data_IF_212708437569
#
_entry.id   IF_212708437569
#
_cell.length_a   1.000
_cell.length_b   1.000
_cell.length_c   1.000
_cell.angle_alpha   90.00
_cell.angle_beta   90.00
_cell.angle_gamma   90.00
#
_symmetry.space_group_name_H-M   'P 1'
#
loop_
_entity.id
_entity.type
_entity.pdbx_description
1 polymer ?
#
# COMPACT_ATOMS: atom_id res chain seq x y z
N UNK A 1 24.14 12.99 -0.61
CA UNK A 1 22.85 13.14 0.62
C UNK A 1 21.44 13.04 0.24
N UNK A 2 20.66 12.72 0.49
CA UNK A 2 19.30 12.68 -0.03
C UNK A 2 18.66 12.76 0.94
N UNK A 3 17.85 14.09 1.37
CA UNK A 3 17.05 14.45 2.89
C UNK A 3 15.69 13.25 2.77
N UNK A 4 15.75 12.38 3.47
CA UNK A 4 14.10 11.36 3.33
C UNK A 4 12.85 12.54 3.29
N UNK A 5 12.17 11.94 2.40
CA UNK A 5 10.72 12.92 2.86
C UNK A 5 9.73 12.03 3.12
N UNK A 6 9.16 12.86 4.45
CA UNK A 6 8.44 12.21 5.37
C UNK A 6 6.80 12.13 4.54
N UNK A 7 6.12 10.97 4.95
CA UNK A 7 5.11 10.82 4.43
C UNK A 7 3.90 11.16 5.20
N UNK A 8 2.92 12.46 4.30
CA UNK A 8 2.08 12.93 5.07
C UNK A 8 0.65 12.14 5.55
N UNK A 9 0.29 12.66 6.24
CA UNK A 9 -1.30 11.70 6.79
C UNK A 9 -2.41 13.08 6.85
N UNK A 10 -3.27 12.22 6.48
CA UNK A 10 -4.64 13.46 6.87
C UNK A 10 -5.61 12.48 7.06
N UNK A 11 -5.82 12.50 8.54
CA UNK A 11 -7.20 11.20 8.60
C UNK A 11 -8.46 12.22 8.39
N UNK A 12 -9.30 11.16 8.23
CA UNK A 12 -10.82 11.52 7.63
C UNK A 12 -11.68 12.01 9.05
N UNK A 13 -11.17 10.85 10.20
CA UNK A 13 -12.27 10.69 11.40
C UNK A 13 -10.56 10.97 12.49
N UNK A 14 -11.29 11.47 13.64
CA UNK A 14 -10.21 11.45 14.74
C UNK A 14 -10.38 10.43 16.19
N UNK A 15 -10.88 9.63 15.63
CA UNK A 15 -11.09 8.53 15.96
C UNK A 15 -10.24 7.63 17.04
N UNK A 16 -8.83 7.82 16.25
CA UNK A 16 -7.76 7.54 17.13
C UNK A 16 -6.62 8.33 16.50
N UNK A 17 -5.40 8.17 17.73
CA UNK A 17 -4.41 9.23 17.83
C UNK A 17 -3.87 9.40 16.77
N UNK A 18 -3.03 10.62 16.37
CA UNK A 18 -2.52 10.67 15.29
C UNK A 18 -0.77 9.89 15.40
N UNK A 19 -0.44 9.53 16.77
CA UNK A 19 0.58 9.01 16.57
C UNK A 19 0.77 7.12 16.64
N UNK A 20 -1.09 6.93 16.33
CA UNK A 20 -1.59 5.53 16.13
C UNK A 20 -1.07 5.63 14.69
N UNK A 21 -1.73 6.02 14.10
CA UNK A 21 -1.89 5.94 12.73
C UNK A 21 -1.22 6.04 12.41
N UNK A 22 0.36 6.42 12.62
CA UNK A 22 1.21 7.03 12.02
C UNK A 22 2.47 5.90 12.39
N UNK A 23 2.12 5.29 13.87
CA UNK A 23 2.78 4.09 13.40
C UNK A 23 2.14 2.98 13.00
N UNK A 24 0.93 2.61 13.00
CA UNK A 24 0.51 1.53 12.01
C UNK A 24 1.09 1.90 10.55
N UNK A 25 0.42 3.45 10.30
CA UNK A 25 1.01 3.50 8.53
C UNK A 25 2.62 3.11 8.69
N UNK A 26 3.54 3.32 9.15
CA UNK A 26 4.77 2.86 9.11
C UNK A 26 4.78 1.71 9.35
N UNK A 27 4.27 0.69 9.90
CA UNK A 27 4.42 -0.46 10.25
C UNK A 27 4.17 -1.05 8.84
N UNK A 28 2.73 -0.65 7.74
CA UNK A 28 2.19 -0.81 6.78
C UNK A 28 3.38 -0.72 5.46
N UNK A 29 5.09 -0.08 5.85
CA UNK A 29 5.69 0.12 4.90
C UNK A 29 6.33 -0.74 4.79
N UNK A 30 6.83 -1.64 5.86
CA UNK A 30 7.38 -2.76 6.59
C UNK A 30 7.00 -4.07 5.88
N UNK A 31 5.52 -4.51 5.73
CA UNK A 31 5.16 -5.29 5.62
C UNK A 31 4.76 -5.94 4.24
N UNK A 32 5.98 -6.00 3.17
CA UNK A 32 6.16 -6.05 2.14
C UNK A 32 7.02 -7.49 2.23
N UNK A 33 6.18 -8.74 2.32
CA UNK A 33 6.78 -10.24 2.09
C UNK A 33 7.44 -10.68 0.90
N UNK A 34 7.25 -9.79 -0.35
CA UNK A 34 7.92 -9.90 -1.24
C UNK A 34 8.91 -9.59 -1.78
N UNK A 35 9.80 -8.85 -0.65
CA UNK A 35 11.02 -8.23 -0.92
C UNK A 35 11.67 -8.11 1.02
N UNK A 36 13.06 -8.35 0.84
CA UNK A 36 13.94 -8.05 2.25
C UNK A 36 14.06 -6.79 1.99
N UNK A 37 13.55 -5.60 1.57
CA UNK A 37 14.52 -4.21 1.42
C UNK A 37 13.20 -3.44 2.73
N UNK A 38 13.87 -2.87 3.69
CA UNK A 38 13.19 -2.41 5.09
C UNK A 38 12.83 -0.68 4.22
N UNK A 39 13.03 -0.19 3.26
CA UNK A 39 13.15 1.49 3.07
C UNK A 39 11.72 1.89 2.27
N UNK A 40 10.73 1.01 2.12
CA UNK A 40 9.82 1.19 1.45
C UNK A 40 8.69 1.85 1.51
N UNK A 41 8.47 3.34 1.34
CA UNK A 41 7.83 4.39 1.36
C UNK A 41 6.38 4.44 1.02
N UNK A 42 5.69 3.30 0.70
CA UNK A 42 4.23 3.27 0.47
C UNK A 42 3.89 2.29 1.26
N UNK A 43 2.88 2.15 2.37
CA UNK A 43 1.90 1.38 2.99
C UNK A 43 1.64 -0.01 2.24
N UNK A 44 1.66 -0.97 2.52
CA UNK A 44 1.50 -2.20 1.34
C UNK A 44 0.31 -2.37 1.08
N UNK A 45 -0.94 -1.96 1.79
CA UNK A 45 -2.00 -1.58 1.00
C UNK A 45 -1.99 -1.03 -0.43
N UNK A 46 -2.38 0.43 -0.57
CA UNK A 46 -1.95 1.14 -1.41
C UNK A 46 -0.80 0.31 -2.67
N UNK A 47 0.24 0.10 -2.21
CA UNK A 47 1.20 -1.22 -3.15
C UNK A 47 0.24 -2.21 -3.79
N UNK A 48 -0.25 -3.12 -3.10
CA UNK A 48 -1.16 -3.93 -3.73
C UNK A 48 -2.26 -3.73 -4.72
N UNK A 49 -2.62 -2.68 -3.88
CA UNK A 49 -3.90 -2.08 -4.30
C UNK A 49 -3.40 -1.51 -6.38
N UNK A 50 -2.20 -0.51 -5.95
CA UNK A 50 -1.88 -0.34 -7.39
C UNK A 50 -1.11 -1.38 -8.29
N UNK A 51 -0.73 -2.05 -7.83
CA UNK A 51 -0.29 -3.36 -8.87
C UNK A 51 -1.16 -4.58 -9.14
N UNK A 52 -2.37 -4.33 -8.50
CA UNK A 52 -3.82 -5.62 -9.05
C UNK A 52 -4.55 -4.29 -10.26
N UNK A 53 -4.32 -2.52 -9.42
CA UNK A 53 -5.04 -2.08 -10.99
C UNK A 53 -4.53 -2.15 -12.12
N UNK A 54 -2.99 -2.05 -12.11
CA UNK A 54 -1.61 -2.18 -12.82
C UNK A 54 -1.78 -3.38 -14.15
N UNK A 55 -2.43 -4.67 -13.13
CA UNK A 55 -2.64 -5.82 -14.21
C UNK A 55 -3.93 -5.82 -14.95
N UNK A 56 -5.02 -5.42 -13.50
CA UNK A 56 -6.51 -5.74 -14.43
C UNK A 56 -7.12 -4.53 -15.31
N UNK A 57 -6.27 -3.83 -15.49
CA UNK A 57 -6.12 -2.93 -16.41
C UNK A 57 -5.91 -3.26 -18.21
N UNK A 58 -5.27 -4.58 -18.11
CA UNK A 58 -5.45 -4.78 -19.58
C UNK A 58 -5.91 -6.30 -19.85
N UNK A 59 -7.21 -6.45 -18.63
CA UNK A 59 -8.00 -7.39 -19.01
C UNK A 59 -9.06 -6.83 -20.04
N UNK A 60 -9.66 -7.22 -21.05
CA UNK A 60 -10.48 -6.82 -21.85
C UNK A 60 -11.90 -6.99 -21.17
N UNK A 61 -12.85 -6.25 -21.19
CA UNK A 61 -14.23 -5.93 -20.36
C UNK A 61 -14.84 -7.33 -20.94
N UNK A 62 -15.90 -7.40 -19.76
CA UNK A 62 -16.23 -8.84 -19.60
C UNK A 62 -15.73 -10.26 -19.31
N UNK A 63 -14.48 -10.43 -18.94
CA UNK A 63 -14.13 -11.37 -18.52
C UNK A 63 -14.16 -11.76 -16.64
N UNK A 64 -14.51 -12.30 -16.52
CA UNK A 64 -14.68 -12.65 -15.00
C UNK A 64 -12.82 -12.52 -14.35
N UNK A 65 -12.58 -11.96 -13.55
CA UNK A 65 -11.54 -11.76 -12.92
C UNK A 65 -11.47 -12.19 -11.50
N UNK A 66 -10.92 -12.98 -10.82
CA UNK A 66 -10.75 -13.32 -9.59
C UNK A 66 -9.87 -12.24 -9.05
N UNK A 67 -11.02 -10.86 -7.94
CA UNK A 67 -10.06 -10.28 -7.62
C UNK A 67 -9.43 -9.96 -6.41
N UNK A 68 -9.26 -11.42 -5.91
CA UNK A 68 -8.26 -11.14 -4.89
C UNK A 68 -6.86 -11.18 -4.51
N UNK A 69 -6.18 -10.21 -3.34
CA UNK A 69 -4.69 -9.26 -4.40
C UNK A 69 -3.66 -10.68 -4.25
N UNK A 70 -3.97 -11.51 -3.49
CA UNK A 70 -3.11 -12.78 -3.54
C UNK A 70 -2.91 -13.07 -4.65
N UNK A 71 -3.66 -13.17 -5.79
CA UNK A 71 -3.25 -13.62 -7.54
C UNK A 71 -2.22 -12.88 -8.17
N UNK A 72 -2.07 -11.20 -7.27
CA UNK A 72 -1.64 -10.80 -7.80
C UNK A 72 -0.20 -10.31 -7.87
N UNK A 73 0.39 -10.62 -6.42
CA UNK A 73 1.59 -9.99 -5.93
C UNK A 73 2.80 -11.19 -5.38
#
# INVERSE_FOLDING_TARGET
>A
MRVPRPLMLRPHLNDTSSHDLAAETLALTKMNWNSTQFDGASPITLQAARRVGRILKHVPQGFDVQGDYRYFI
#
